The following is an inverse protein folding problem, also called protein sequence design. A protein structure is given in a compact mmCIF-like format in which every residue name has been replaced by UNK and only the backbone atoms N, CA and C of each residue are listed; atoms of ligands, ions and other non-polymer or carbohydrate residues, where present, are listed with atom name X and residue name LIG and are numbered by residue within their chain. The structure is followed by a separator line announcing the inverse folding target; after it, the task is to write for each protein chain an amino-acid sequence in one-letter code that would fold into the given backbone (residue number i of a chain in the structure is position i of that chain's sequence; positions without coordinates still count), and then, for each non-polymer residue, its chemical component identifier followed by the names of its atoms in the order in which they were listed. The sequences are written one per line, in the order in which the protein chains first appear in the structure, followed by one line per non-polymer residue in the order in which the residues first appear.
data_IF_019721452418
#
_entry.id   IF_019721452418
#
_cell.length_a   1.000
_cell.length_b   1.000
_cell.length_c   1.000
_cell.angle_alpha   90.00
_cell.angle_beta   90.00
_cell.angle_gamma   90.00
#
_symmetry.space_group_name_H-M   'P 1'
#
loop_
_entity.id
_entity.type
_entity.pdbx_description
1 polymer ?
#
# COMPACT_ATOMS: atom_id res chain seq x y z
N UNK A 1 2.08 -26.44 -10.21
CA UNK A 1 2.17 -24.73 -9.92
C UNK A 1 0.92 -25.14 -8.72
N UNK A 2 1.03 -24.69 -7.21
CA UNK A 2 0.48 -25.36 -6.84
C UNK A 2 -1.00 -24.07 -6.77
N UNK A 3 -2.72 -24.68 -5.99
CA UNK A 3 -3.72 -23.53 -6.75
C UNK A 3 -3.94 -23.09 -4.74
N UNK A 4 -4.61 -21.84 -4.88
CA UNK A 4 -5.17 -21.75 -3.73
C UNK A 4 -5.77 -23.06 -3.11
N UNK A 5 -6.58 -23.90 -3.48
CA UNK A 5 -7.60 -24.92 -3.15
C UNK A 5 -6.57 -25.34 -1.92
N UNK A 6 -5.29 -25.39 -2.63
CA UNK A 6 -4.40 -26.44 -1.79
C UNK A 6 -4.03 -25.74 -0.02
N UNK A 7 -4.55 -24.85 -0.25
CA UNK A 7 -4.22 -24.01 1.26
C UNK A 7 -5.42 -24.06 1.77
N UNK A 8 -5.19 -24.20 2.71
CA UNK A 8 -6.69 -25.10 4.17
C UNK A 8 -7.88 -23.62 4.21
N UNK A 9 -8.33 -22.96 3.46
CA UNK A 9 -8.86 -21.80 2.85
C UNK A 9 -10.45 -21.78 3.42
N UNK A 10 -10.71 -21.11 4.38
CA UNK A 10 -12.71 -20.95 4.32
C UNK A 10 -13.65 -20.63 3.08
N UNK A 11 -14.72 -21.37 2.98
CA UNK A 11 -15.29 -21.14 1.55
C UNK A 11 -15.24 -19.67 1.80
N UNK A 12 -15.92 -18.83 2.68
CA UNK A 12 -15.69 -17.45 2.22
C UNK A 12 -14.03 -16.64 1.28
N UNK A 13 -13.61 -17.20 1.38
CA UNK A 13 -12.12 -16.91 1.14
C UNK A 13 -11.82 -17.41 -0.57
N UNK A 14 -12.19 -19.00 -0.48
CA UNK A 14 -12.20 -18.94 -2.06
C UNK A 14 -13.48 -18.94 -2.66
N UNK A 15 -14.38 -17.87 -2.32
CA UNK A 15 -15.71 -17.28 -3.01
C UNK A 15 -15.22 -15.77 -2.99
N UNK A 16 -14.13 -15.13 -2.27
CA UNK A 16 -13.71 -13.56 -2.82
C UNK A 16 -12.55 -13.98 -3.38
N UNK A 17 -11.77 -14.65 -4.01
CA UNK A 17 -10.51 -15.01 -4.94
C UNK A 17 -10.94 -15.22 -6.11
N UNK A 18 -12.37 -15.93 -6.20
CA UNK A 18 -13.14 -16.43 -7.51
C UNK A 18 -13.74 -15.06 -7.63
N UNK A 19 -14.28 -14.51 -7.38
CA UNK A 19 -15.25 -12.92 -7.71
C UNK A 19 -14.27 -11.71 -7.70
N UNK A 20 -12.79 -12.34 -7.14
CA UNK A 20 -11.34 -11.17 -7.91
C UNK A 20 -10.99 -11.55 -9.31
N UNK A 21 -11.15 -12.76 -9.71
CA UNK A 21 -10.51 -13.23 -10.86
C UNK A 21 -9.17 -13.61 -10.43
N UNK A 22 -8.95 -14.42 -9.57
CA UNK A 22 -7.77 -14.68 -8.82
C UNK A 22 -7.77 -16.47 -8.85
N UNK A 23 -7.19 -17.21 -9.67
CA UNK A 23 -7.12 -18.25 -9.73
C UNK A 23 -6.00 -18.76 -9.12
N UNK A 24 -4.67 -18.55 -9.30
CA UNK A 24 -3.36 -18.92 -9.04
C UNK A 24 -2.63 -18.04 -8.45
N UNK A 25 -1.63 -18.39 -7.26
CA UNK A 25 -1.01 -17.98 -6.59
C UNK A 25 0.63 -17.54 -6.44
N UNK A 26 0.54 -15.94 -7.10
CA UNK A 26 1.87 -15.99 -7.26
C UNK A 26 3.05 -16.61 -6.29
N UNK A 27 4.61 -16.53 -6.61
CA UNK A 27 5.62 -17.16 -6.31
C UNK A 27 5.50 -16.75 -4.41
N UNK A 28 5.61 -15.84 -4.38
CA UNK A 28 5.26 -14.93 -2.59
C UNK A 28 4.32 -15.54 -2.17
N UNK A 29 3.30 -15.26 -2.98
CA UNK A 29 1.84 -16.05 -2.21
C UNK A 29 2.04 -17.47 -2.14
N UNK A 30 2.60 -18.37 -2.58
CA UNK A 30 2.99 -19.65 -2.62
C UNK A 30 3.70 -19.83 -1.67
N UNK A 31 4.26 -19.66 -1.59
CA UNK A 31 5.66 -19.64 -0.21
C UNK A 31 5.35 -18.85 0.87
N UNK A 32 4.57 -17.86 1.00
CA UNK A 32 3.81 -16.94 2.44
C UNK A 32 2.92 -16.86 3.33
N UNK A 33 1.85 -17.95 2.60
CA UNK A 33 0.57 -18.24 2.64
C UNK A 33 0.43 -19.05 4.08
N UNK A 34 1.40 -20.60 3.27
CA UNK A 34 0.95 -21.66 4.22
C UNK A 34 1.79 -21.37 5.64
N UNK A 35 2.98 -20.53 5.81
CA UNK A 35 3.93 -20.38 6.39
C UNK A 35 2.94 -19.25 7.55
N UNK A 36 2.07 -18.05 7.44
CA UNK A 36 1.39 -17.39 7.49
C UNK A 36 0.44 -18.20 8.29
N UNK A 37 -0.35 -19.21 7.80
CA UNK A 37 -1.54 -19.81 8.17
C UNK A 37 -1.20 -20.89 9.17
N UNK A 38 0.26 -21.19 9.13
CA UNK A 38 0.85 -22.09 10.29
C UNK A 38 1.15 -20.92 11.78
N UNK A 39 0.96 -19.89 11.61
CA UNK A 39 1.34 -18.79 12.53
C UNK A 39 2.66 -18.70 12.96
N UNK A 40 3.62 -18.67 11.89
CA UNK A 40 5.03 -18.86 11.98
C UNK A 40 5.44 -17.45 11.20
N UNK A 41 5.81 -16.22 12.19
CA UNK A 41 6.52 -15.36 11.43
C UNK A 41 7.73 -15.33 9.92
N UNK A 42 6.96 -14.49 9.24
CA UNK A 42 7.93 -14.28 7.85
C UNK A 42 8.54 -12.73 7.92
N UNK A 43 10.03 -13.02 6.98
CA UNK A 43 10.69 -11.80 6.22
C UNK A 43 10.22 -12.58 5.22
N UNK A 44 9.75 -11.29 4.02
CA UNK A 44 9.07 -11.39 2.79
C UNK A 44 9.79 -10.64 1.89
N UNK A 45 10.87 -11.17 1.04
CA UNK A 45 11.36 -10.37 0.43
C UNK A 45 11.07 -10.00 -1.15
N UNK A 46 9.81 -9.31 -1.72
CA UNK A 46 9.07 -9.46 -3.41
C UNK A 46 9.44 -7.92 -3.67
N UNK A 47 9.59 -7.54 -4.84
CA UNK A 47 9.73 -6.27 -5.45
C UNK A 47 7.54 -5.89 -5.33
N UNK A 48 7.60 -4.86 -5.53
CA UNK A 48 5.89 -4.00 -5.72
C UNK A 48 5.50 -4.56 -6.55
N UNK A 49 3.81 -4.92 -7.23
CA UNK A 49 3.40 -5.92 -7.53
C UNK A 49 3.41 -7.60 -7.85
N UNK A 50 4.53 -7.85 -7.29
CA UNK A 50 4.26 -9.26 -6.77
C UNK A 50 3.35 -10.19 -6.33
N UNK A 51 2.28 -9.14 -6.21
CA UNK A 51 1.03 -10.29 -5.31
C UNK A 51 1.35 -9.96 -3.61
N UNK A 52 2.26 -9.46 -3.34
CA UNK A 52 2.48 -9.16 -1.64
C UNK A 52 1.06 -9.27 -0.92
N UNK A 53 0.34 -8.35 -1.34
CA UNK A 53 -1.18 -7.56 -0.65
C UNK A 53 -1.73 -9.41 -0.11
N UNK A 54 -1.82 -9.98 -1.09
CA UNK A 54 -3.25 -11.70 -1.34
C UNK A 54 -1.83 -12.16 -0.08
N UNK A 55 -0.52 -12.30 -0.20
CA UNK A 55 0.62 -12.74 0.30
C UNK A 55 -0.21 -12.77 1.99
N UNK A 56 -0.56 -11.57 2.38
CA UNK A 56 -0.72 -11.74 3.83
C UNK A 56 -2.11 -11.22 4.13
N UNK A 57 -2.97 -11.36 3.20
CA UNK A 57 -4.34 -10.54 3.55
C UNK A 57 -5.09 -12.09 3.80
N UNK A 58 -4.97 -12.92 3.51
CA UNK A 58 -5.90 -14.74 3.11
C UNK A 58 -5.44 -14.83 4.79
N UNK A 59 -4.11 -14.77 4.80
CA UNK A 59 -3.95 -15.41 6.54
C UNK A 59 -4.61 -14.73 7.13
N UNK A 60 -4.97 -13.40 7.59
CA UNK A 60 -5.51 -12.17 8.21
C UNK A 60 -6.89 -12.65 8.40
N UNK A 61 -7.62 -13.21 7.23
CA UNK A 61 -9.17 -13.03 6.81
C UNK A 61 -9.44 -14.90 7.67
N UNK A 62 -8.34 -15.52 7.60
CA UNK A 62 -8.62 -16.75 8.06
C UNK A 62 -8.04 -16.94 10.00
N UNK A 63 -7.03 -16.28 10.09
CA UNK A 63 -7.19 -15.97 11.55
C UNK A 63 -7.40 -14.76 12.48
N UNK A 64 -8.78 -13.95 11.50
CA UNK A 64 -9.77 -12.91 12.13
C UNK A 64 -11.04 -14.02 12.57
N UNK A 65 -11.48 -13.54 13.93
CA UNK A 65 -12.68 -13.83 14.14
C UNK A 65 -13.67 -12.88 14.15
N UNK A 66 -15.18 -12.81 13.36
CA UNK A 66 -15.54 -12.04 12.84
C UNK A 66 -16.99 -11.95 14.08
N UNK A 67 -16.37 -12.65 15.19
CA UNK A 67 -17.58 -12.47 16.33
C UNK A 67 -17.02 -11.67 17.62
N UNK A 68 -15.75 -10.96 17.33
CA UNK A 68 -15.11 -10.43 18.34
C UNK A 68 -14.82 -8.96 17.92
N UNK A 69 -15.68 -8.17 18.30
CA UNK A 69 -15.31 -6.47 17.74
C UNK A 69 -14.15 -5.63 17.74
N UNK A 70 -12.94 -6.28 18.72
CA UNK A 70 -11.83 -5.38 18.43
C UNK A 70 -10.68 -5.87 17.50
N UNK A 71 -9.34 -5.05 17.32
CA UNK A 71 -8.57 -4.98 16.89
C UNK A 71 -7.83 -6.35 16.44
N UNK A 72 -8.03 -7.48 16.11
CA UNK A 72 -6.93 -8.44 15.71
C UNK A 72 -6.06 -8.29 14.82
N UNK A 73 -5.68 -7.18 14.03
CA UNK A 73 -4.65 -7.45 12.76
C UNK A 73 -4.39 -6.03 12.29
N UNK A 74 -3.33 -5.72 12.36
CA UNK A 74 -2.50 -4.05 12.16
C UNK A 74 -1.65 -4.22 10.98
N UNK A 75 -1.74 -3.56 9.73
CA UNK A 75 -0.81 -3.39 8.91
C UNK A 75 -0.76 -1.96 8.72
N UNK A 76 0.91 -1.59 8.69
CA UNK A 76 0.98 -0.30 8.56
C UNK A 76 1.78 0.05 7.18
N UNK A 77 1.58 0.84 6.68
CA UNK A 77 1.96 1.14 5.02
C UNK A 77 2.45 2.25 5.34
N UNK A 78 3.52 2.94 4.11
CA UNK A 78 4.74 3.87 4.18
C UNK A 78 3.66 5.22 3.65
N UNK A 79 2.89 4.58 2.76
CA UNK A 79 2.01 6.05 2.19
C UNK A 79 0.22 5.64 2.32
N UNK A 80 -0.38 7.00 2.43
CA UNK A 80 -2.01 6.66 2.21
C UNK A 80 -2.34 5.85 0.98
N UNK A 81 -2.36 5.84 -0.36
CA UNK A 81 -2.15 5.63 -1.33
C UNK A 81 -1.91 3.73 -1.02
N UNK A 82 -1.16 3.41 -0.56
CA UNK A 82 -0.75 1.80 -0.64
C UNK A 82 -1.97 1.69 0.79
N UNK A 83 -1.98 2.21 1.64
CA UNK A 83 -2.95 1.78 2.48
C UNK A 83 -4.45 1.65 2.00
N UNK A 84 -4.56 2.44 1.30
CA UNK A 84 -5.62 2.89 0.59
C UNK A 84 -5.90 1.23 -0.69
N UNK A 85 -4.91 1.25 -1.00
CA UNK A 85 -4.66 -0.21 -2.13
C UNK A 85 -4.74 -1.27 -1.44
N UNK A 86 -4.36 -1.60 -0.17
CA UNK A 86 -4.28 -2.78 0.41
C UNK A 86 -6.03 -2.69 1.22
N UNK A 87 -6.44 -1.50 1.53
CA UNK A 87 -7.69 -1.66 2.44
C UNK A 87 -8.58 -2.74 1.36
N UNK A 88 -8.16 -1.55 0.20
CA UNK A 88 -9.87 -1.70 -0.96
C UNK A 88 -9.53 -3.48 -1.67
N UNK A 89 -8.44 -4.51 -1.20
CA UNK A 89 -8.14 -5.56 -1.17
C UNK A 89 -9.08 -6.60 -0.11
N UNK A 90 -8.26 -6.28 0.71
CA UNK A 90 -8.73 -6.26 2.35
C UNK A 90 -10.65 -5.96 2.45
N UNK A 91 -11.08 -5.20 1.77
CA UNK A 91 -12.57 -5.06 1.75
C UNK A 91 -13.48 -5.89 0.70
N UNK A 92 -12.53 -6.24 -0.50
CA UNK A 92 -12.94 -7.18 -1.35
C UNK A 92 -13.18 -8.64 -0.95
N UNK A 93 -12.20 -9.30 -0.56
CA UNK A 93 -11.71 -10.52 0.49
C UNK A 93 -12.52 -10.31 1.81
N UNK A 94 -12.98 -9.30 2.45
CA UNK A 94 -14.06 -9.38 3.85
C UNK A 94 -15.60 -9.40 3.24
N UNK A 95 -15.98 -9.44 1.97
CA UNK A 95 -16.91 -9.67 1.52
C UNK A 95 -17.49 -10.81 1.64
N UNK A 96 -18.47 -10.94 2.72
CA UNK A 96 -19.65 -12.36 3.53
C UNK A 96 -19.11 -12.91 4.27
N UNK A 97 -17.69 -12.02 4.89
CA UNK A 97 -17.01 -12.99 6.35
C UNK A 97 -17.39 -12.36 7.46
N UNK A 98 -17.92 -11.46 7.75
CA UNK A 98 -18.26 -10.49 8.61
C UNK A 98 -17.18 -9.88 8.87
N UNK A 99 -16.09 -9.43 8.79
CA UNK A 99 -14.81 -9.00 8.84
C UNK A 99 -14.84 -7.20 8.73
N UNK A 100 -14.47 -6.89 9.43
CA UNK A 100 -14.71 -5.12 9.19
C UNK A 100 -13.36 -4.16 9.17
N UNK A 101 -12.78 -3.60 8.15
CA UNK A 101 -11.59 -3.14 7.63
C UNK A 101 -11.86 -1.83 7.93
N UNK A 102 -10.82 -1.18 8.31
CA UNK A 102 -11.03 0.36 8.98
C UNK A 102 -9.37 1.02 8.43
N UNK A 103 -9.50 1.54 7.52
CA UNK A 103 -8.16 2.64 7.41
C UNK A 103 -8.11 4.02 7.79
N UNK A 104 -6.67 3.86 8.70
CA UNK A 104 -6.08 5.10 9.37
C UNK A 104 -4.79 5.81 9.01
N UNK A 105 -5.16 6.88 7.86
CA UNK A 105 -4.19 7.44 7.32
C UNK A 105 -4.54 9.29 7.50
N UNK A 106 -3.21 9.61 7.35
CA UNK A 106 -3.38 11.07 7.72
C UNK A 106 -4.75 12.23 6.15
N UNK A 107 -4.77 13.36 6.08
CA UNK A 107 -5.32 14.29 5.26
C UNK A 107 -6.74 14.28 4.81
N UNK A 108 -6.93 13.04 6.07
CA UNK A 108 -8.56 12.66 6.75
C UNK A 108 -8.88 13.54 8.13
N UNK A 109 -10.37 13.75 8.42
CA UNK A 109 -10.74 14.20 9.27
C UNK A 109 -10.63 13.10 10.59
N UNK A 110 -10.33 13.08 11.40
CA UNK A 110 -10.57 11.95 12.61
C UNK A 110 -11.60 11.44 12.63
N UNK A 111 -12.40 12.16 12.88
CA UNK A 111 -14.03 11.71 13.22
C UNK A 111 -14.96 10.25 12.37
N UNK A 112 -14.18 10.36 11.47
CA UNK A 112 -14.48 9.63 10.15
C UNK A 112 -14.44 8.22 10.77
N UNK A 113 -12.87 8.20 10.87
CA UNK A 113 -11.82 7.21 11.66
C UNK A 113 -12.15 6.53 12.49
N UNK A 114 -12.49 7.54 13.66
CA UNK A 114 -13.12 7.27 15.03
C UNK A 114 -14.73 7.09 15.20
N UNK A 115 -15.39 7.11 14.47
CA UNK A 115 -16.77 6.54 13.97
C UNK A 115 -16.21 4.82 13.60
N UNK A 116 -15.62 4.62 12.75
CA UNK A 116 -15.29 3.53 12.42
C UNK A 116 -14.86 2.72 13.15
N UNK A 117 -14.02 2.83 13.71
CA UNK A 117 -13.41 2.21 15.23
C UNK A 117 -14.53 1.60 16.51
N UNK A 118 -15.24 3.24 16.44
CA UNK A 118 -16.15 2.89 17.68
C UNK A 118 -17.26 1.73 16.90
N UNK A 119 -17.47 1.26 15.96
CA UNK A 119 -18.28 0.62 14.92
C UNK A 119 -17.84 -0.93 15.74
N UNK A 120 -16.26 -1.56 16.09
CA UNK A 120 -15.66 -1.97 15.81
C UNK A 120 -14.98 -2.94 14.65
N UNK A 121 -13.64 -3.18 14.80
CA UNK A 121 -12.35 -3.15 13.22
C UNK A 121 -11.95 -4.36 13.68
N UNK A 122 -12.07 -5.00 13.09
CA UNK A 122 -10.84 -6.62 13.15
C UNK A 122 -9.82 -6.43 12.78
N UNK A 123 -10.03 -5.67 11.52
CA UNK A 123 -8.95 -5.40 10.53
C UNK A 123 -8.25 -4.03 10.48
N UNK A 124 -6.75 -3.49 11.00
CA UNK A 124 -6.82 -1.52 10.70
C UNK A 124 -5.52 -1.75 9.60
N UNK A 125 -5.35 -1.14 8.83
CA UNK A 125 -4.54 -0.92 7.67
C UNK A 125 -4.22 0.73 8.11
N UNK A 126 -2.54 1.37 8.23
CA UNK A 126 -2.95 2.64 8.09
C UNK A 126 -1.24 3.13 8.31
N UNK A 127 -1.34 4.44 8.12
CA UNK A 127 0.20 4.90 7.89
C UNK A 127 0.78 4.90 9.55
N UNK A 128 1.91 4.76 9.66
CA UNK A 128 2.47 4.86 11.50
C UNK A 128 1.99 6.03 12.28
N UNK A 129 2.23 7.16 11.62
CA UNK A 129 1.82 8.28 12.48
C UNK A 129 0.55 8.14 12.62
N UNK A 130 -0.68 8.13 11.75
CA UNK A 130 -1.80 8.19 12.46
C UNK A 130 -2.69 7.10 13.18
N UNK A 131 -1.57 5.91 12.85
CA UNK A 131 -1.91 5.11 14.32
C UNK A 131 -1.31 5.39 15.10
N UNK A 132 -0.20 5.69 15.41
CA UNK A 132 0.24 6.30 16.54
C UNK A 132 -0.58 7.07 17.31
N UNK A 133 -1.20 8.04 16.31
CA UNK A 133 -2.21 9.45 16.70
C UNK A 133 -3.22 8.93 17.49
N UNK A 134 -4.01 8.01 16.75
CA UNK A 134 -5.17 6.92 16.98
C UNK A 134 -4.70 6.18 18.55
N UNK A 135 -3.72 5.60 18.65
CA UNK A 135 -3.39 4.85 19.79
C UNK A 135 -3.35 5.84 21.36
N UNK A 136 -2.12 6.86 21.03
CA UNK A 136 -2.14 8.50 21.66
C UNK A 136 -3.53 8.46 22.23
N UNK A 137 -4.78 8.60 21.63
CA UNK A 137 -5.72 9.43 21.69
C UNK A 137 -6.84 8.83 22.20
N UNK A 138 -5.94 6.84 22.73
CA UNK A 138 -6.93 5.88 23.22
C UNK A 138 -8.03 5.33 22.89
N UNK A 139 -7.96 5.30 21.41
CA UNK A 139 -9.95 5.30 20.45
C UNK A 139 -9.23 4.21 19.61
N UNK A 140 -8.20 3.77 19.55
CA UNK A 140 -7.43 2.58 18.79
C UNK A 140 -6.85 1.84 20.14
N UNK A 141 -7.45 0.41 20.22
CA UNK A 141 -7.08 -0.60 21.40
C UNK A 141 -6.33 -1.97 20.90
N UNK A 142 -5.31 -2.19 21.06
CA UNK A 142 -4.52 -3.33 20.37
C UNK A 142 -4.29 -4.41 21.13
N UNK A 143 -4.72 -4.34 22.35
CA UNK A 143 -4.40 -5.43 23.19
C UNK A 143 -4.53 -6.91 22.39
N UNK A 144 -5.37 -7.51 22.02
CA UNK A 144 -5.87 -8.63 21.45
C UNK A 144 -5.97 -8.42 19.81
N UNK A 145 -4.46 -8.28 19.66
CA UNK A 145 -3.99 -7.95 18.27
C UNK A 145 -3.58 -9.38 18.15
N UNK A 146 -3.65 -10.18 16.88
CA UNK A 146 -2.89 -11.45 16.70
C UNK A 146 -2.24 -11.39 15.55
N UNK A 147 -1.80 -10.36 14.76
CA UNK A 147 -1.19 -10.12 13.75
C UNK A 147 -0.56 -8.86 13.40
N UNK A 148 0.54 -8.26 13.27
CA UNK A 148 1.06 -7.47 12.41
C UNK A 148 1.99 -7.45 11.57
N UNK A 149 1.81 -6.59 10.31
CA UNK A 149 2.00 -6.84 8.88
C UNK A 149 2.91 -5.52 9.17
N UNK A 150 4.35 -5.10 8.34
CA UNK A 150 5.15 -4.33 7.98
C UNK A 150 5.24 -4.43 6.72
N UNK A 151 4.62 -3.56 6.00
CA UNK A 151 4.30 -3.89 4.19
C UNK A 151 5.08 -2.41 3.72
N UNK A 152 5.81 -2.67 3.08
CA UNK A 152 7.44 -1.69 2.20
C UNK A 152 8.11 -0.95 3.32
N UNK A 153 8.93 -1.86 4.28
CA UNK A 153 8.95 -1.54 5.48
C UNK A 153 10.29 -0.77 5.22
N UNK A 154 11.14 -1.20 3.81
CA UNK A 154 12.19 -0.14 3.54
C UNK A 154 11.82 0.88 3.14
N UNK A 155 10.52 1.39 3.01
CA UNK A 155 9.94 2.69 2.41
C UNK A 155 9.75 3.43 3.60
N UNK A 156 9.19 2.72 4.77
CA UNK A 156 8.89 3.31 5.72
C UNK A 156 10.31 4.14 6.60
N UNK A 157 11.52 3.12 6.53
CA UNK A 157 12.54 3.80 6.79
C UNK A 157 13.06 4.87 6.26
N UNK A 158 13.28 5.46 4.86
CA UNK A 158 13.38 5.77 4.14
C UNK A 158 12.78 7.07 4.33
N UNK A 159 11.16 7.60 4.52
CA UNK A 159 10.51 8.24 5.28
C UNK A 159 10.08 8.38 6.56
N UNK A 160 11.05 8.00 7.59
CA UNK A 160 11.57 8.79 8.55
C UNK A 160 10.38 7.88 9.94
N UNK A 161 9.70 6.83 9.69
CA UNK A 161 9.27 6.14 10.21
C UNK A 161 9.20 5.34 11.65
N UNK A 162 10.44 4.78 10.67
CA UNK A 162 10.96 3.73 12.06
C UNK A 162 10.90 3.88 13.52
N UNK A 163 11.01 5.63 14.26
CA UNK A 163 10.79 5.46 15.71
C UNK A 163 8.86 5.31 15.80
N UNK A 164 8.05 5.68 15.17
CA UNK A 164 6.83 5.43 14.98
C UNK A 164 6.52 3.86 15.14
N UNK A 165 7.03 3.12 13.98
CA UNK A 165 6.91 1.85 14.00
C UNK A 165 7.19 1.10 15.33
N UNK A 166 8.37 1.67 16.02
CA UNK A 166 8.77 1.01 17.15
C UNK A 166 8.02 1.47 18.62
N UNK A 167 7.78 2.58 18.52
CA UNK A 167 6.23 2.38 19.22
C UNK A 167 5.13 2.15 19.01
N UNK A 168 4.43 1.96 18.16
CA UNK A 168 3.12 1.47 17.69
C UNK A 168 3.61 -0.65 18.45
N UNK A 169 4.39 -0.74 17.53
CA UNK A 169 5.03 -2.08 18.03
C UNK A 169 4.93 -2.63 19.69
N UNK A 170 5.77 -1.51 20.41
CA UNK A 170 5.50 -1.48 22.12
C UNK A 170 4.43 -1.57 22.69
N UNK A 171 3.68 -1.06 22.06
CA UNK A 171 2.25 -1.33 22.32
C UNK A 171 1.10 -2.38 22.47
N UNK A 172 1.81 -3.19 21.43
CA UNK A 172 1.46 -4.50 21.25
C UNK A 172 1.73 -5.86 21.63
N UNK A 173 0.80 -6.91 21.66
CA UNK A 173 1.02 -8.06 22.45
C UNK A 173 2.26 -8.77 21.93
N UNK A 174 3.19 -9.53 22.84
CA UNK A 174 4.49 -10.07 22.57
C UNK A 174 4.49 -11.54 21.76
N UNK A 175 3.07 -11.74 21.71
CA UNK A 175 2.88 -13.08 21.22
C UNK A 175 1.58 -13.01 20.50
N UNK A 176 2.39 -12.58 19.07
CA UNK A 176 1.35 -12.48 17.96
C UNK A 176 2.26 -12.31 16.81
N UNK A 177 1.94 -12.70 15.12
CA UNK A 177 2.43 -13.01 14.34
C UNK A 177 2.74 -12.13 13.43
N UNK A 178 3.94 -11.81 13.49
CA UNK A 178 4.89 -10.37 12.79
C UNK A 178 5.11 -11.01 11.37
N UNK A 179 4.29 -10.16 10.41
CA UNK A 179 5.17 -10.40 9.21
C UNK A 179 5.87 -8.93 8.43
N UNK A 180 7.35 -9.24 7.98
CA UNK A 180 8.18 -7.89 7.17
C UNK A 180 7.75 -8.33 5.78
N UNK A 181 7.68 -7.51 5.16
CA UNK A 181 7.71 -7.39 3.78
C UNK A 181 8.25 -6.24 2.98
N UNK A 182 9.29 -6.35 2.44
CA UNK A 182 10.05 -5.32 1.67
C UNK A 182 11.16 -5.39 0.74
N UNK A 183 10.99 -4.65 -0.22
CA UNK A 183 12.39 -5.10 -1.23
C UNK A 183 13.28 -5.00 -0.81
N UNK A 184 14.26 -4.88 -0.08
CA UNK A 184 15.37 -4.77 0.52
C UNK A 184 15.49 -5.40 2.11
N UNK A 185 16.82 -5.54 2.58
CA UNK A 185 17.00 -5.73 4.01
C UNK A 185 17.73 -5.31 4.39
N UNK A 186 17.86 -3.96 4.88
CA UNK A 186 18.32 -3.15 5.56
C UNK A 186 18.52 -3.09 7.21
N UNK A 187 19.88 -2.54 8.02
CA UNK A 187 20.40 -3.28 9.15
C UNK A 187 18.93 -2.70 9.99
N UNK A 188 17.68 -1.94 9.94
CA UNK A 188 16.61 -1.35 10.61
C UNK A 188 15.62 -2.44 10.73
N UNK A 189 15.58 -3.18 9.62
CA UNK A 189 14.01 -4.39 9.52
C UNK A 189 15.09 -5.48 9.88
N UNK A 190 16.21 -5.89 9.68
CA UNK A 190 17.44 -7.02 10.75
C UNK A 190 16.51 -6.79 12.33
N UNK A 191 16.78 -5.48 12.70
CA UNK A 191 17.21 -4.97 13.78
C UNK A 191 15.35 -5.30 14.50
N UNK A 192 14.57 -5.04 13.35
CA UNK A 192 12.54 -5.24 14.13
C UNK A 192 12.74 -6.76 14.16
N UNK A 193 12.88 -7.23 13.17
CA UNK A 193 12.82 -9.06 12.89
C UNK A 193 13.32 -9.19 14.26
N UNK A 194 14.83 -9.31 14.63
CA UNK A 194 15.17 -10.15 16.15
C UNK A 194 14.91 -9.56 17.07
N UNK A 195 13.84 -8.00 17.30
CA UNK A 195 13.59 -7.73 18.42
C UNK A 195 11.97 -8.59 18.23
N UNK A 196 11.34 -8.47 17.31
CA UNK A 196 9.74 -8.59 17.60
C UNK A 196 9.36 -9.45 16.61
N UNK A 197 10.03 -10.26 16.17
CA UNK A 197 9.58 -11.84 15.12
C UNK A 197 10.52 -13.14 16.51
N UNK A 198 9.75 -14.41 16.43
CA UNK A 198 9.95 -15.12 16.55
C UNK A 198 10.58 -16.46 15.49
N UNK A 199 11.95 -16.75 15.43
CA UNK A 199 12.32 -17.79 14.59
C UNK A 199 11.45 -17.07 12.63
N UNK A 200 11.78 -16.15 12.93
CA UNK A 200 10.86 -15.97 11.08
C UNK A 200 11.68 -17.01 10.10
N UNK A 201 10.53 -17.40 9.37
CA UNK A 201 10.27 -18.37 7.97
C UNK A 201 11.02 -16.87 7.08
N UNK A 202 12.12 -16.74 6.28
CA UNK A 202 12.86 -16.03 4.93
C UNK A 202 11.98 -16.80 3.93
N UNK A 203 11.47 -16.07 3.50
CA UNK A 203 10.80 -15.96 2.09
C UNK A 203 11.43 -14.88 1.03
N UNK A 204 11.61 -15.25 -0.50
CA UNK A 204 12.74 -14.42 -1.52
C UNK A 204 11.91 -14.85 -2.01
N UNK A 205 10.94 -14.47 -2.80
CA UNK A 205 10.99 -14.37 -4.40
C UNK A 205 11.88 -13.49 -5.22
N UNK A 206 12.71 -13.74 -5.59
CA UNK A 206 13.46 -12.97 -6.84
C UNK A 206 12.67 -13.25 -8.25
N UNK A 207 12.06 -12.02 -8.14
CA UNK A 207 11.55 -12.33 -9.91
C UNK A 207 13.02 -12.18 -10.86
N UNK A 208 13.40 -12.69 -11.89
CA UNK A 208 14.31 -12.33 -13.02
C UNK A 208 14.19 -11.25 -13.10
N UNK A 209 15.08 -10.66 -13.08
CA UNK A 209 15.06 -9.18 -13.30
C UNK A 209 14.15 -8.90 -14.89
N UNK A 210 13.57 -8.69 -14.97
CA UNK A 210 12.89 -7.68 -15.57
C UNK A 210 13.18 -6.57 -15.09
N UNK A 211 14.37 -5.77 -15.16
CA UNK A 211 14.48 -4.72 -15.86
C UNK A 211 13.55 -4.29 -16.53
N UNK A 212 12.62 -3.08 -15.90
CA UNK A 212 11.54 -2.31 -16.57
C UNK A 212 12.55 -1.97 -17.75
N UNK A 213 12.33 -2.64 -19.16
CA UNK A 213 12.93 -1.95 -20.12
C UNK A 213 12.43 -0.51 -20.66
N UNK A 214 13.18 0.02 -19.44
CA UNK A 214 13.00 1.37 -19.19
C UNK A 214 13.80 2.59 -20.46
N UNK A 215 13.05 2.19 -21.96
CA UNK A 215 14.39 3.53 -22.56
C UNK A 215 14.71 4.75 -21.67
N UNK A 216 16.08 4.86 -21.17
CA UNK A 216 16.48 6.05 -20.94
C UNK A 216 17.01 7.58 -22.22
N UNK A 217 16.13 7.98 -22.23
CA UNK A 217 16.46 9.47 -23.00
C UNK A 217 16.76 10.64 -22.96
N UNK A 218 18.00 10.99 -22.67
CA UNK A 218 18.53 12.88 -22.07
C UNK A 218 18.30 13.85 -23.36
N UNK A 219 17.47 14.60 -23.32
CA UNK A 219 17.63 15.56 -24.11
C UNK A 219 18.22 17.27 -23.20
N UNK A 220 19.26 17.84 -24.19
CA UNK A 220 19.71 19.00 -24.11
C UNK A 220 19.00 19.82 -24.51
N UNK A 221 18.20 21.06 -23.93
CA UNK A 221 17.50 22.12 -23.93
C UNK A 221 17.72 23.57 -23.21
N UNK A 222 17.65 23.98 -23.93
CA UNK A 222 17.45 25.70 -23.46
C UNK A 222 16.38 26.08 -22.51
N UNK A 223 16.36 26.12 -21.14
CA UNK A 223 15.76 26.59 -20.39
C UNK A 223 14.22 26.98 -20.53
N UNK A 224 14.65 28.12 -21.66
CA UNK A 224 13.25 28.25 -22.40
C UNK A 224 12.25 27.50 -23.08
N UNK A 225 13.05 26.78 -23.63
CA UNK A 225 12.14 25.91 -24.82
C UNK A 225 11.69 24.24 -24.56
N UNK A 226 12.44 24.48 -23.17
CA UNK A 226 11.23 23.44 -22.41
C UNK A 226 10.23 22.83 -22.42
N UNK A 227 9.60 23.77 -22.66
CA UNK A 227 7.86 23.53 -22.62
C UNK A 227 7.63 23.31 -24.27
N UNK A 228 8.15 24.09 -25.04
CA UNK A 228 7.79 23.90 -26.47
C UNK A 228 8.34 22.55 -26.80
N UNK A 229 9.21 22.05 -26.54
CA UNK A 229 9.88 20.25 -26.68
C UNK A 229 9.11 19.52 -25.60
N UNK A 230 8.56 19.88 -24.80
CA UNK A 230 7.39 18.83 -23.93
C UNK A 230 6.15 18.95 -25.23
N UNK A 231 5.58 20.30 -25.28
CA UNK A 231 4.47 19.86 -26.11
C UNK A 231 4.95 18.83 -27.54
N UNK A 232 6.07 19.01 -28.08
CA UNK A 232 6.08 18.63 -29.16
C UNK A 232 6.42 16.90 -29.06
N UNK A 233 6.69 16.57 -27.86
CA UNK A 233 6.62 14.97 -26.77
C UNK A 233 5.42 14.46 -26.95
N UNK A 234 4.42 15.42 -26.32
CA UNK A 234 3.07 15.34 -25.78
C UNK A 234 2.30 15.00 -27.01
N UNK A 235 2.63 15.35 -28.29
CA UNK A 235 1.75 15.96 -29.11
C UNK A 235 2.18 14.21 -30.32
N UNK A 236 3.14 13.64 -30.19
CA UNK A 236 3.56 12.47 -30.59
C UNK A 236 2.39 11.33 -30.22
N UNK A 237 2.36 10.04 -31.49
CA UNK A 237 1.47 9.50 -30.87
C UNK A 237 1.91 8.50 -29.77
N UNK A 238 1.75 8.61 -28.64
CA UNK A 238 2.11 7.60 -27.32
C UNK A 238 0.92 7.12 -27.29
N UNK A 239 1.26 5.83 -27.25
CA UNK A 239 0.30 4.80 -26.82
C UNK A 239 -0.01 5.05 -24.94
N UNK A 240 -1.12 5.00 -24.72
CA UNK A 240 -1.49 5.91 -23.40
C UNK A 240 -1.14 7.15 -22.53
N UNK A 241 -0.97 6.61 -21.39
CA UNK A 241 -1.16 8.15 -20.37
C UNK A 241 0.40 8.29 -19.95
N UNK A 242 0.09 9.49 -19.80
CA UNK A 242 1.86 10.46 -19.49
C UNK A 242 2.05 11.07 -18.35
N UNK A 243 2.86 10.81 -17.32
CA UNK A 243 3.46 11.36 -16.43
C UNK A 243 4.71 12.46 -16.77
N UNK A 244 4.18 13.50 -15.99
CA UNK A 244 5.58 14.88 -16.33
C UNK A 244 5.38 14.92 -14.78
N UNK A 245 6.91 14.90 -14.51
CA UNK A 245 7.31 15.69 -13.50
C UNK A 245 7.63 16.81 -13.39
N UNK A 246 7.76 17.29 -12.06
CA UNK A 246 8.25 19.18 -12.01
C UNK A 246 8.79 19.09 -10.78
N UNK A 247 9.87 19.84 -10.41
CA UNK A 247 10.13 20.08 -9.01
C UNK A 247 9.43 21.09 -8.27
N UNK A 248 8.74 21.83 -8.58
CA UNK A 248 7.44 22.84 -7.67
C UNK A 248 6.19 23.03 -7.90
N UNK A 249 6.08 23.21 -6.37
CA UNK A 249 4.38 22.73 -6.32
C UNK A 249 3.63 24.01 -7.45
N UNK A 250 4.09 25.28 -7.87
CA UNK A 250 3.88 26.41 -8.25
C UNK A 250 4.63 26.17 -10.28
N UNK A 251 5.23 25.86 -10.56
CA UNK A 251 6.04 24.95 -11.45
C UNK A 251 5.10 24.21 -12.14
N UNK A 252 4.11 23.46 -11.61
CA UNK A 252 3.24 22.48 -12.05
C UNK A 252 2.05 22.70 -12.04
N UNK A 253 1.50 23.79 -11.16
CA UNK A 253 0.35 24.13 -11.71
C UNK A 253 0.25 24.81 -12.32
N UNK A 254 1.53 25.58 -13.01
CA UNK A 254 1.74 27.00 -14.53
C UNK A 254 1.70 25.85 -15.23
N UNK A 255 2.17 24.66 -15.53
CA UNK A 255 2.62 24.11 -16.18
C UNK A 255 1.08 23.27 -16.71
N UNK A 256 0.73 22.63 -15.41
CA UNK A 256 -0.72 21.86 -15.87
C UNK A 256 -1.94 23.10 -17.01
N UNK A 257 -1.74 24.38 -16.17
CA UNK A 257 -2.44 25.44 -17.10
C UNK A 257 -1.87 25.55 -18.38
N UNK A 258 -0.67 25.71 -18.67
CA UNK A 258 -0.61 26.12 -20.08
C UNK A 258 -0.63 24.99 -20.48
N UNK A 259 -0.53 23.49 -20.38
CA UNK A 259 -0.90 22.39 -21.02
C UNK A 259 -2.43 22.49 -21.53
N UNK A 260 -3.22 22.65 -20.63
CA UNK A 260 -5.10 22.55 -20.81
C UNK A 260 -5.57 23.75 -21.96
N UNK A 261 -4.30 24.86 -22.05
CA UNK A 261 -4.42 26.01 -23.04
C UNK A 261 -4.63 25.33 -24.39
N UNK A 262 -3.79 24.81 -24.40
CA UNK A 262 -2.88 23.55 -25.77
C UNK A 262 -3.79 22.04 -26.11
N UNK A 263 -4.96 22.49 -25.20
CA UNK A 263 -6.20 21.15 -25.88
C UNK A 263 -5.67 19.60 -25.23
N UNK A 264 -4.64 19.98 -24.21
CA UNK A 264 -4.35 18.46 -23.33
C UNK A 264 -5.19 18.70 -22.43
N UNK A 265 -5.80 17.44 -22.16
CA UNK A 265 -6.58 16.65 -20.93
C UNK A 265 -5.71 16.73 -19.98
N UNK A 266 -5.37 17.35 -18.73
CA UNK A 266 -4.63 17.46 -18.03
C UNK A 266 -4.74 17.20 -16.16
N UNK A 267 -4.38 16.80 -15.74
CA UNK A 267 -4.56 16.45 -14.27
C UNK A 267 -3.08 16.94 -13.52
N UNK A 268 -3.34 17.96 -12.59
CA UNK A 268 -2.43 18.35 -11.77
C UNK A 268 -2.55 17.42 -10.30
N UNK A 269 -1.20 17.18 -10.23
CA UNK A 269 -1.01 16.50 -8.51
C UNK A 269 0.10 17.22 -8.32
N UNK A 270 -0.47 18.21 -6.82
CA UNK A 270 0.80 18.99 -6.21
C UNK A 270 0.96 18.43 -4.82
N UNK A 271 1.80 18.36 -3.98
CA UNK A 271 1.88 18.22 -2.58
C UNK A 271 0.48 19.40 -1.53
N UNK A 272 0.40 20.02 -2.01
CA UNK A 272 -0.35 21.09 -1.03
C UNK A 272 -2.20 21.00 -1.79
N UNK A 273 -2.43 20.24 -2.44
CA UNK A 273 -3.51 19.67 -2.66
C UNK A 273 -4.51 18.27 -1.42
N UNK A 274 -5.32 19.18 -0.92
CA UNK A 274 -6.28 18.24 0.02
C UNK A 274 -6.62 16.42 -0.76
N UNK A 275 -6.59 15.81 0.58
CA UNK A 275 -7.13 14.24 -0.02
C UNK A 275 -8.08 14.36 -1.15
N UNK A 276 -8.81 15.05 -0.74
CA UNK A 276 -10.39 15.09 -2.06
C UNK A 276 -9.99 15.27 -3.33
N UNK A 277 -8.80 16.44 -3.82
CA UNK A 277 -8.12 17.26 -4.93
C UNK A 277 -7.45 15.81 -5.47
N UNK A 278 -6.76 15.18 -4.72
CA UNK A 278 -5.60 14.37 -5.13
C UNK A 278 -6.14 13.28 -5.26
N UNK A 279 -6.86 12.75 -4.40
CA UNK A 279 -8.11 11.27 -5.10
C UNK A 279 -9.10 11.47 -6.34
N UNK A 280 -9.51 12.92 -6.85
CA UNK A 280 -10.08 13.40 -8.28
C UNK A 280 -9.13 13.65 -9.09
N UNK A 281 -8.29 13.90 -8.95
CA UNK A 281 -7.03 14.23 -10.05
C UNK A 281 -6.47 12.59 -9.91
N UNK A 282 -6.24 11.81 -9.57
CA UNK A 282 -5.77 10.30 -9.89
C UNK A 282 -7.02 9.79 -10.62
N UNK A 283 -8.05 9.72 -10.10
CA UNK A 283 -9.28 8.96 -10.70
C UNK A 283 -9.51 9.72 -11.99
N UNK A 284 -9.57 10.80 -12.45
CA UNK A 284 -9.19 11.51 -13.50
C UNK A 284 -8.59 11.00 -14.41
N UNK A 285 -6.55 10.52 -14.32
CA UNK A 285 -6.19 9.69 -14.38
C UNK A 285 -5.91 8.75 -15.21
N UNK A 286 -6.53 8.10 -14.13
CA UNK A 286 -6.73 6.55 -14.05
C UNK A 286 -7.93 5.99 -15.08
N UNK A 287 -9.06 7.30 -14.73
CA UNK A 287 -10.35 6.51 -16.25
C UNK A 287 -9.98 7.04 -17.50
N UNK A 288 -9.07 7.57 -17.71
CA UNK A 288 -8.64 8.33 -18.82
C UNK A 288 -9.45 9.23 -19.52
N UNK A 289 -9.75 10.57 -18.28
CA UNK A 289 -10.31 11.69 -18.52
C UNK A 289 -9.77 12.91 -18.51
N UNK A 290 -8.20 12.58 -18.49
CA UNK A 290 -6.86 13.16 -18.22
C UNK A 290 -5.94 12.01 -19.27
N UNK A 291 -5.40 12.24 -20.25
CA UNK A 291 -4.04 11.20 -20.40
C UNK A 291 -3.03 11.85 -20.07
N UNK A 292 -2.81 13.13 -19.69
CA UNK A 292 -1.11 13.80 -19.02
C UNK A 292 -1.68 14.03 -17.29
N UNK A 293 -0.74 13.32 -16.58
CA UNK A 293 -0.95 14.07 -14.91
C UNK A 293 0.59 14.85 -14.88
N UNK A 294 0.63 16.33 -14.61
CA UNK A 294 1.77 16.96 -14.04
C UNK A 294 1.80 16.74 -12.46
N UNK A 295 3.01 16.39 -12.19
CA UNK A 295 3.09 16.33 -11.01
C UNK A 295 4.34 16.60 -10.36
N UNK A 296 4.30 17.36 -8.74
CA UNK A 296 5.61 16.98 -8.15
C UNK A 296 5.87 15.76 -7.83
N UNK A 297 7.14 15.58 -7.08
CA UNK A 297 7.88 14.68 -6.12
C UNK A 297 7.10 14.40 -5.25
#
# INVERSE_FOLDING_TARGET
MPKFYDFALRESSLKALERMDIHTPTPIQAQSIPVLLEKRDIIAQAQTGSGKTLAFALPIMEHCDPARHEVQALILTPTRELARQVGSVLSDLSKGSGLRVTLLYGGVGYGPQETALRRGSHVVVGTPGRVLDHQRRRNLRMEQLRMLILDEADEMLDRGFAPDVERIISGTPKDRLTALFSVAAAAWEHRIASKHQIDPEIVSSKSEESELDIEQVVMDVFRQDKFQVLIKLLRQPLDGKTLVFGRTKHGVRNRGRKLGNQVFQVSVLEGNLGQNQRDRALGRFREGKSNVLVATN
#
